data_IF_784550707172
#
_entry.id   IF_784550707172
#
_cell.length_a   1.000
_cell.length_b   1.000
_cell.length_c   1.000
_cell.angle_alpha   90.00
_cell.angle_beta   90.00
_cell.angle_gamma   90.00
#
_symmetry.space_group_name_H-M   'P 1'
#
loop_
_entity.id
_entity.type
_entity.pdbx_description
1 polymer ?
#
# COMPACT_ATOMS: atom_id res chain seq x y z
N UNK A 1 3.12 -7.77 -17.50
CA UNK A 1 2.54 -6.29 -16.89
C UNK A 1 2.19 -6.23 -15.57
N UNK A 2 2.39 -5.19 -14.46
CA UNK A 2 2.10 -5.14 -13.16
C UNK A 2 1.18 -3.99 -13.02
N UNK A 3 0.47 -4.23 -12.17
CA UNK A 3 -0.73 -3.27 -11.58
C UNK A 3 -0.18 -3.04 -10.48
N UNK A 4 -0.43 -1.66 -10.14
CA UNK A 4 0.17 -0.38 -8.78
C UNK A 4 -1.19 0.22 -8.43
N UNK A 5 -1.11 0.26 -7.19
CA UNK A 5 -2.06 1.44 -6.67
C UNK A 5 -1.10 2.50 -6.00
N UNK A 6 -1.99 3.92 -6.02
CA UNK A 6 -0.94 5.06 -5.27
C UNK A 6 -2.24 5.72 -4.71
N UNK A 7 -1.46 6.39 -3.52
CA UNK A 7 -2.35 7.65 -3.15
C UNK A 7 -1.35 8.79 -3.34
N UNK A 8 -2.14 9.67 -4.25
CA UNK A 8 -1.38 11.11 -4.62
C UNK A 8 -2.02 12.31 -4.19
N UNK A 9 -1.63 13.15 -3.80
CA UNK A 9 -1.48 14.68 -2.70
C UNK A 9 -0.99 15.66 -3.65
N UNK A 10 -1.60 16.62 -3.18
CA UNK A 10 -1.13 18.09 -3.40
C UNK A 10 -0.18 18.35 -2.34
N UNK A 11 -0.15 17.79 -1.06
CA UNK A 11 0.47 18.13 0.18
C UNK A 11 0.92 16.57 0.89
N UNK A 12 2.21 16.93 1.37
CA UNK A 12 2.29 15.57 2.13
C UNK A 12 1.73 15.24 2.93
N UNK A 13 1.12 13.66 3.01
CA UNK A 13 0.55 12.54 3.64
C UNK A 13 1.20 12.03 4.69
N UNK A 14 0.78 11.50 5.80
CA UNK A 14 1.13 10.68 7.04
C UNK A 14 1.77 9.61 6.16
N UNK A 15 3.01 8.46 6.45
CA UNK A 15 2.85 7.09 6.54
C UNK A 15 2.38 6.45 7.60
N UNK A 16 1.78 5.15 6.98
CA UNK A 16 1.60 4.08 7.83
C UNK A 16 1.49 2.86 7.56
N UNK A 17 2.28 2.35 8.42
CA UNK A 17 2.46 0.68 8.23
C UNK A 17 1.69 -0.26 9.16
N UNK A 18 1.06 -0.57 8.98
CA UNK A 18 -0.05 -1.73 9.70
C UNK A 18 0.24 -3.32 9.50
N UNK A 19 1.20 -3.25 8.63
CA UNK A 19 1.75 -5.00 8.50
C UNK A 19 2.76 -5.53 9.43
N UNK A 20 3.12 -4.68 10.61
CA UNK A 20 3.85 -4.94 11.65
C UNK A 20 5.19 -5.25 10.73
N UNK A 21 5.54 -5.29 9.67
CA UNK A 21 6.67 -5.53 9.11
C UNK A 21 7.94 -5.13 9.73
N UNK A 22 9.01 -5.87 10.06
CA UNK A 22 10.30 -5.40 11.41
C UNK A 22 11.44 -5.79 10.08
N UNK A 23 12.14 -4.71 9.47
CA UNK A 23 13.86 -5.38 9.27
C UNK A 23 14.47 -5.41 10.81
N UNK A 24 15.16 -6.93 11.43
CA UNK A 24 16.16 -6.85 11.94
C UNK A 24 17.41 -7.93 11.37
N UNK A 25 18.22 -7.51 12.18
CA UNK A 25 19.70 -8.41 12.23
C UNK A 25 19.13 -9.93 12.43
N UNK A 26 19.74 -11.50 11.92
CA UNK A 26 18.94 -12.73 12.24
C UNK A 26 20.01 -12.95 13.22
N UNK A 27 20.76 -12.35 14.32
CA UNK A 27 21.37 -12.28 15.53
C UNK A 27 20.56 -12.24 16.48
N UNK A 28 19.59 -11.21 16.50
CA UNK A 28 18.89 -10.30 17.17
C UNK A 28 17.15 -11.45 17.34
N UNK A 29 16.95 -11.52 16.16
CA UNK A 29 15.36 -12.77 15.78
C UNK A 29 16.03 -13.83 16.63
N UNK A 30 17.39 -14.71 16.10
CA UNK A 30 17.53 -15.77 17.06
C UNK A 30 17.40 -15.74 18.40
N UNK A 31 17.87 -14.27 19.17
CA UNK A 31 17.33 -13.90 20.81
C UNK A 31 15.54 -14.00 21.22
N UNK A 32 15.03 -13.63 20.35
CA UNK A 32 13.67 -13.64 20.72
C UNK A 32 12.92 -15.43 19.74
N UNK A 33 13.38 -15.69 18.69
CA UNK A 33 12.97 -17.21 18.59
C UNK A 33 13.95 -18.33 18.95
N UNK A 34 13.69 -18.62 19.87
CA UNK A 34 15.10 -19.70 20.39
C UNK A 34 14.51 -21.14 19.82
N UNK A 35 13.27 -21.31 20.13
CA UNK A 35 12.64 -22.31 20.24
C UNK A 35 12.49 -22.65 18.19
N UNK A 36 12.45 -22.10 17.54
CA UNK A 36 11.83 -22.85 16.11
C UNK A 36 13.16 -23.12 14.94
N UNK A 37 14.10 -23.30 15.71
CA UNK A 37 15.46 -22.89 14.60
C UNK A 37 16.24 -24.35 14.38
N UNK A 38 15.25 -25.18 14.42
CA UNK A 38 16.35 -26.76 14.32
C UNK A 38 15.82 -27.31 12.27
N UNK A 39 14.81 -26.56 12.05
CA UNK A 39 14.52 -26.87 10.11
C UNK A 39 14.44 -26.02 9.57
N UNK A 40 14.32 -24.78 9.90
CA UNK A 40 14.66 -23.20 9.13
C UNK A 40 15.22 -23.09 8.14
N UNK A 41 14.83 -22.13 7.16
CA UNK A 41 15.81 -22.13 5.77
C UNK A 41 16.73 -20.69 6.31
N UNK A 42 16.25 -20.17 7.41
CA UNK A 42 16.43 -19.04 8.14
C UNK A 42 17.62 -19.11 8.84
N UNK A 43 18.58 -20.60 9.09
CA UNK A 43 19.61 -21.49 10.17
C UNK A 43 20.45 -20.67 9.12
N UNK A 44 20.22 -20.82 7.92
CA UNK A 44 21.85 -21.05 6.32
C UNK A 44 22.26 -19.16 6.69
N UNK A 45 21.62 -18.31 7.21
CA UNK A 45 22.08 -16.94 7.38
C UNK A 45 22.76 -16.79 8.22
N UNK A 46 23.80 -15.66 8.15
CA UNK A 46 24.78 -15.11 8.60
C UNK A 46 23.82 -13.86 9.45
N UNK A 47 24.98 -14.15 10.83
CA UNK A 47 23.97 -13.67 11.92
C UNK A 47 24.22 -12.12 11.38
N UNK A 48 25.00 -10.94 10.59
CA UNK A 48 24.78 -9.64 9.99
C UNK A 48 23.33 -9.62 8.78
N UNK A 49 23.13 -10.90 8.54
CA UNK A 49 21.88 -10.57 7.50
C UNK A 49 20.57 -10.13 8.14
N UNK A 50 20.04 -9.10 7.26
CA UNK A 50 19.26 -8.45 7.19
C UNK A 50 17.89 -9.00 7.08
N UNK A 51 17.15 -9.94 8.05
CA UNK A 51 15.68 -10.52 8.03
C UNK A 51 14.55 -9.57 8.15
N UNK A 52 13.64 -9.77 7.09
CA UNK A 52 12.34 -9.09 7.24
C UNK A 52 11.35 -9.88 8.16
N UNK A 53 11.01 -9.81 9.31
CA UNK A 53 9.82 -10.45 10.23
C UNK A 53 8.66 -9.47 9.83
N UNK A 54 7.33 -10.69 9.76
CA UNK A 54 5.84 -9.93 9.80
C UNK A 54 5.53 -11.16 10.27
N UNK A 55 4.80 -10.89 11.15
CA UNK A 55 3.29 -11.19 11.17
C UNK A 55 2.49 -11.61 10.30
N UNK A 56 1.99 -13.14 9.95
CA UNK A 56 1.22 -13.58 8.67
C UNK A 56 -0.12 -13.02 8.33
N UNK A 57 -0.32 -12.67 9.66
CA UNK A 57 -1.82 -12.53 10.11
C UNK A 57 -2.38 -11.02 9.72
N UNK A 58 -1.18 -10.83 9.59
CA UNK A 58 -1.06 -9.09 9.14
C UNK A 58 -0.73 -8.54 7.62
N UNK A 59 0.19 -9.32 7.31
CA UNK A 59 0.92 -9.01 5.60
C UNK A 59 -0.04 -8.39 4.79
N UNK A 60 -1.54 -8.48 4.98
CA UNK A 60 -2.60 -7.94 4.10
C UNK A 60 -3.51 -6.43 4.68
N UNK A 61 -2.65 -6.40 5.36
CA UNK A 61 -2.87 -5.26 6.09
C UNK A 61 -1.92 -3.82 5.42
N UNK A 62 -3.01 -2.55 5.43
CA UNK A 62 -2.56 -0.91 5.03
C UNK A 62 -1.58 -0.56 5.29
N UNK A 63 -0.46 -0.65 4.16
CA UNK A 63 0.59 0.41 4.17
C UNK A 63 0.56 1.41 3.28
N UNK A 64 1.03 2.44 3.66
CA UNK A 64 1.11 3.69 2.98
C UNK A 64 2.38 4.46 2.92
N UNK A 65 3.09 4.00 1.97
CA UNK A 65 4.75 4.75 2.29
C UNK A 65 4.66 5.41 0.68
N UNK A 66 6.02 6.62 0.96
CA UNK A 66 6.24 7.37 0.32
C UNK A 66 6.70 6.34 -0.99
N UNK A 67 6.53 6.87 -2.16
CA UNK A 67 6.79 5.95 -3.48
C UNK A 67 8.00 7.03 -4.15
N UNK A 68 9.34 5.94 -3.76
CA UNK A 68 10.19 6.94 -4.17
C UNK A 68 10.83 6.41 -5.65
N UNK A 69 10.34 5.50 -5.98
CA UNK A 69 10.45 4.80 -7.46
C UNK A 69 9.26 4.41 -7.83
N UNK A 70 8.70 5.75 -8.38
CA UNK A 70 7.39 5.21 -9.13
C UNK A 70 7.49 4.22 -10.54
N UNK A 71 6.73 3.31 -10.98
CA UNK A 71 6.70 3.30 -12.14
C UNK A 71 7.03 4.08 -13.65
N UNK A 72 7.87 3.70 -14.21
CA UNK A 72 7.98 4.63 -15.56
C UNK A 72 6.67 5.03 -16.17
N UNK A 73 6.25 5.99 -16.53
CA UNK A 73 5.11 6.38 -17.36
C UNK A 73 4.00 6.88 -16.07
N UNK A 74 4.31 7.14 -14.97
CA UNK A 74 3.42 7.05 -14.16
C UNK A 74 3.12 9.07 -14.23
N UNK A 75 4.07 9.44 -14.69
CA UNK A 75 3.85 11.28 -15.30
C UNK A 75 3.03 11.22 -16.33
N UNK A 76 2.38 10.53 -16.83
CA UNK A 76 1.35 10.81 -17.86
C UNK A 76 0.30 10.63 -17.57
N UNK A 77 0.04 10.76 -16.23
CA UNK A 77 -1.43 10.34 -15.45
C UNK A 77 -1.38 11.34 -14.48
N UNK A 78 -0.62 11.46 -13.81
CA UNK A 78 -0.81 12.75 -12.71
C UNK A 78 0.58 13.26 -12.97
N UNK A 79 0.36 14.85 -12.01
CA UNK A 79 1.88 15.55 -12.08
C UNK A 79 1.34 16.01 -10.47
N UNK A 80 1.42 15.35 -9.50
CA UNK A 80 1.08 15.82 -8.18
C UNK A 80 2.58 15.62 -7.84
N UNK A 81 3.00 16.51 -6.87
CA UNK A 81 4.21 16.02 -6.05
C UNK A 81 4.49 14.70 -5.15
N UNK A 82 3.57 14.87 -4.39
CA UNK A 82 3.32 13.37 -3.27
C UNK A 82 2.74 12.54 -3.77
N UNK A 83 3.55 11.88 -3.99
CA UNK A 83 3.27 10.06 -4.54
C UNK A 83 3.12 8.94 -3.25
N UNK A 84 2.06 8.18 -2.89
CA UNK A 84 2.45 7.10 -1.95
C UNK A 84 1.99 5.87 -2.35
N UNK A 85 2.79 4.63 -2.15
CA UNK A 85 2.40 3.28 -2.92
C UNK A 85 1.18 2.98 -1.78
N UNK A 86 0.32 2.54 -2.52
CA UNK A 86 -1.03 1.82 -1.28
C UNK A 86 -0.85 0.61 -1.62
N UNK A 87 -0.31 -0.35 -0.48
CA UNK A 87 0.01 -1.51 -0.53
C UNK A 87 -1.20 -2.28 0.90
N UNK A 88 -1.47 -4.10 0.42
CA UNK A 88 -2.26 -4.50 1.02
C UNK A 88 -2.79 -5.23 0.48
N UNK A 89 -4.16 -5.57 0.76
CA UNK A 89 -4.98 -6.48 0.23
C UNK A 89 -6.55 -6.00 -0.15
N UNK A 90 -6.98 -5.94 -1.39
CA UNK A 90 -8.33 -5.14 -1.59
C UNK A 90 -9.58 -5.88 -1.29
N UNK A 91 -9.14 -7.01 -0.72
CA UNK A 91 -10.58 -7.98 -0.78
C UNK A 91 -10.25 -8.40 1.02
N UNK A 92 -9.69 -7.83 1.59
CA UNK A 92 -9.35 -7.08 3.34
C UNK A 92 -10.57 -6.10 4.04
N UNK A 93 -11.04 -6.52 4.77
CA UNK A 93 -12.03 -5.84 5.05
C UNK A 93 -11.26 -5.30 5.99
N UNK A 94 -10.01 -5.56 7.34
CA UNK A 94 -9.74 -4.50 7.58
C UNK A 94 -9.03 -3.98 7.19
N UNK A 95 -8.10 -4.56 5.93
CA UNK A 95 -7.66 -3.34 5.08
C UNK A 95 -8.54 -1.92 4.96
N UNK A 96 -9.46 -2.70 4.30
CA UNK A 96 -10.46 -1.81 4.12
C UNK A 96 -11.18 -0.86 5.04
N UNK A 97 -10.99 -0.63 6.55
CA UNK A 97 -11.52 -0.13 7.72
C UNK A 97 -10.28 0.61 7.78
N UNK A 98 -8.87 -0.06 7.76
CA UNK A 98 -7.75 1.21 8.10
C UNK A 98 -8.01 2.16 6.94
N UNK A 99 -8.24 1.62 5.64
CA UNK A 99 -7.87 2.95 4.54
C UNK A 99 -9.20 4.02 4.56
N UNK A 100 -10.36 2.95 4.89
CA UNK A 100 -11.09 4.52 5.21
C UNK A 100 -11.01 5.28 6.81
N UNK A 101 -10.58 5.20 7.95
CA UNK A 101 -10.24 6.04 8.82
C UNK A 101 -8.70 6.59 8.58
N UNK A 102 -8.20 6.05 7.60
CA UNK A 102 -6.72 6.74 7.05
C UNK A 102 -7.35 8.22 6.35
N UNK A 103 -8.09 7.81 5.27
CA UNK A 103 -8.52 8.71 4.63
C UNK A 103 -9.51 9.86 5.13
N UNK A 104 -10.22 9.58 6.27
CA UNK A 104 -11.25 10.09 7.12
C UNK A 104 -10.10 11.01 7.61
N UNK A 105 -9.03 10.78 8.17
CA UNK A 105 -7.80 11.59 8.94
C UNK A 105 -7.17 12.70 8.10
N UNK A 106 -6.86 12.82 6.97
CA UNK A 106 -6.39 13.69 5.99
C UNK A 106 -7.05 14.77 5.35
N UNK A 107 -6.53 15.85 5.43
CA UNK A 107 -6.70 17.01 4.52
C UNK A 107 -6.86 16.06 2.72
N UNK A 108 -7.72 16.33 2.62
CA UNK A 108 -8.25 15.99 1.03
C UNK A 108 -7.78 16.91 0.00
N UNK A 109 -7.42 18.15 -0.03
CA UNK A 109 -6.91 18.95 -0.73
C UNK A 109 -6.27 17.91 -2.01
N UNK A 110 -6.92 17.65 -3.27
CA UNK A 110 -6.01 17.43 -4.49
C UNK A 110 -5.73 15.76 -4.15
N UNK A 111 -6.35 15.41 -3.58
CA UNK A 111 -6.34 13.71 -2.67
C UNK A 111 -6.90 12.70 -3.95
N UNK A 112 -6.05 11.79 -4.57
CA UNK A 112 -6.63 10.69 -5.92
C UNK A 112 -5.63 9.32 -5.17
N UNK A 113 -6.82 8.51 -5.26
CA UNK A 113 -6.24 7.20 -5.41
C UNK A 113 -6.45 6.68 -6.84
N UNK A 114 -5.25 6.08 -7.06
CA UNK A 114 -5.06 5.40 -8.64
C UNK A 114 -4.82 4.15 -8.38
N UNK A 115 -5.56 3.03 -9.40
CA UNK A 115 -4.93 1.79 -9.40
C UNK A 115 -4.64 1.79 -11.25
N UNK A 116 -3.72 1.11 -11.55
CA UNK A 116 -3.23 1.10 -12.85
C UNK A 116 -2.19 0.33 -13.19
N UNK A 117 -2.46 -0.64 -14.64
CA UNK A 117 -1.49 -1.78 -15.09
C UNK A 117 -0.16 -0.63 -15.67
N UNK A 118 0.89 -1.08 -15.94
CA UNK A 118 2.15 -0.92 -16.33
C UNK A 118 2.60 -1.96 -17.19
N UNK A 119 2.87 -1.67 -18.45
CA UNK A 119 4.41 -2.21 -18.98
C UNK A 119 3.72 -2.67 -20.80
N UNK A 120 2.06 -2.20 -20.91
CA UNK A 120 1.71 -2.06 -22.48
C UNK A 120 1.70 -0.68 -22.82
N UNK A 121 2.01 0.60 -22.50
CA UNK A 121 1.99 1.31 -22.60
C UNK A 121 1.19 2.65 -22.18
N UNK A 122 0.17 3.86 -22.85
CA UNK A 122 -0.66 4.19 -22.28
C UNK A 122 -1.88 3.33 -21.69
N UNK A 123 -2.32 3.68 -20.78
CA UNK A 123 -3.64 2.88 -20.37
C UNK A 123 -4.93 3.86 -20.31
N UNK A 124 -6.05 3.34 -20.76
CA UNK A 124 -7.42 4.21 -20.21
C UNK A 124 -7.78 4.06 -18.80
N UNK A 125 -8.03 5.42 -18.29
CA UNK A 125 -8.57 5.56 -16.76
C UNK A 125 -9.97 5.70 -16.72
N UNK A 126 -10.66 5.16 -16.24
CA UNK A 126 -11.88 5.57 -15.36
C UNK A 126 -11.98 6.36 -14.43
N UNK A 127 -12.12 7.55 -14.50
CA UNK A 127 -12.49 8.47 -13.41
C UNK A 127 -13.72 8.31 -12.70
N UNK A 128 -13.56 8.67 -11.18
CA UNK A 128 -14.51 8.65 -10.49
C UNK A 128 -14.53 9.67 -8.96
N UNK A 129 -15.51 9.97 -8.50
CA UNK A 129 -15.08 10.98 -7.63
C UNK A 129 -16.15 10.61 -6.43
N UNK A 130 -15.26 10.64 -4.98
CA UNK A 130 -16.06 9.79 -3.92
C UNK A 130 -15.98 11.05 -2.84
N UNK A 131 -17.18 11.45 -1.95
CA UNK A 131 -17.52 12.29 -1.31
C UNK A 131 -16.86 11.54 0.40
N UNK A 132 -15.93 11.59 0.26
CA UNK A 132 -15.82 10.42 1.94
C UNK A 132 -16.25 11.17 3.12
N UNK A 133 -16.67 12.28 3.39
CA UNK A 133 -17.90 12.98 4.56
C UNK A 133 -19.24 12.45 3.98
N UNK A 134 -19.70 11.86 3.02
CA UNK A 134 -20.92 11.44 2.89
C UNK A 134 -20.75 9.55 2.78
N UNK A 135 -19.84 9.63 2.58
CA UNK A 135 -18.73 7.89 2.57
C UNK A 135 -19.29 6.83 3.38
N UNK A 136 -20.00 5.80 3.22
CA UNK A 136 -19.50 4.88 4.12
C UNK A 136 -18.27 3.81 3.76
N UNK A 137 -17.91 2.76 4.30
CA UNK A 137 -16.94 1.84 3.89
C UNK A 137 -16.97 1.15 2.84
N UNK A 138 -18.94 1.16 2.43
CA UNK A 138 -19.04 0.01 1.40
C UNK A 138 -18.85 0.96 -0.27
N UNK A 139 -18.79 2.14 0.49
CA UNK A 139 -18.32 3.23 -0.94
C UNK A 139 -16.97 2.69 -1.49
N UNK A 140 -15.98 2.60 -0.60
CA UNK A 140 -14.96 2.17 -1.33
C UNK A 140 -14.48 0.57 -1.47
N UNK A 141 -15.75 -0.04 -1.91
CA UNK A 141 -15.91 -1.43 -2.81
C UNK A 141 -15.11 -1.46 -4.15
N UNK A 142 -15.55 0.08 -4.73
CA UNK A 142 -15.51 0.28 -6.17
C UNK A 142 -13.56 0.00 -6.39
N UNK A 143 -12.78 -0.17 -5.35
CA UNK A 143 -11.21 -0.54 -4.70
C UNK A 143 -11.16 -1.83 -5.40
N UNK A 144 -12.28 -2.78 -5.27
CA UNK A 144 -12.39 -4.15 -5.24
C UNK A 144 -12.00 -4.36 -6.79
N UNK A 145 -12.88 -4.07 -7.83
CA UNK A 145 -12.46 -4.07 -9.04
C UNK A 145 -11.44 -4.24 -10.06
N UNK A 146 -10.76 -5.62 -9.95
CA UNK A 146 -9.57 -5.61 -10.38
C UNK A 146 -9.04 -5.67 -11.76
N UNK A 147 -10.14 -5.54 -12.46
CA UNK A 147 -10.32 -5.46 -14.12
C UNK A 147 -10.10 -4.58 -14.43
N UNK A 148 -10.40 -2.66 -13.84
CA UNK A 148 -10.35 -1.63 -14.18
C UNK A 148 -8.96 -0.64 -13.84
N UNK A 149 -8.14 -0.04 -15.03
CA UNK A 149 -7.37 0.96 -14.43
C UNK A 149 -8.48 2.55 -13.98
N UNK A 150 -8.39 2.76 -12.96
CA UNK A 150 -9.09 4.15 -12.13
C UNK A 150 -8.46 4.98 -11.65
N UNK A 151 -8.94 6.19 -11.43
CA UNK A 151 -8.55 7.26 -10.39
C UNK A 151 -9.57 7.43 -9.63
N UNK A 152 -9.64 7.87 -8.48
CA UNK A 152 -10.75 7.96 -7.77
C UNK A 152 -10.30 9.77 -7.17
N UNK A 153 -10.89 10.74 -7.17
CA UNK A 153 -10.96 12.03 -6.61
C UNK A 153 -11.85 11.76 -5.21
N UNK A 154 -10.93 12.30 -4.24
CA UNK A 154 -11.53 12.17 -2.99
C UNK A 154 -11.17 13.65 -2.62
N UNK A 155 -12.89 14.08 -2.50
CA UNK A 155 -13.84 15.18 -2.21
C UNK A 155 -13.83 15.06 -0.54
#
# INVERSE_FOLDING_TARGET
>A
MSKYSFIVSNIPLPEVDFTAAKRMKYREYKKINKEKESNSILSQLDDEAVVLIMDPTKMNYLSVTICTNPPYGLEEYTQKDYIYWLEGDLDNEIWQEQLYEYLKGLNKDGLEIWSIWFGDGPQDIKEMKIKLAESKIADLEVLKSLSMNYCIKIE
#
